data_IF_428611338601
#
_entry.id   IF_428611338601
#
_cell.length_a   1.000
_cell.length_b   1.000
_cell.length_c   1.000
_cell.angle_alpha   90.00
_cell.angle_beta   90.00
_cell.angle_gamma   90.00
#
_symmetry.space_group_name_H-M   'P 1'
#
loop_
_entity.id
_entity.type
_entity.pdbx_description
1 polymer ?
#
# COMPACT_ATOMS: atom_id res chain seq x y z
N UNK A 1 -1.03 -1.23 -17.58
CA UNK A 1 -2.79 -1.08 -16.42
C UNK A 1 -2.79 0.37 -16.87
N UNK A 2 -4.08 0.89 -17.36
CA UNK A 2 -4.17 2.29 -17.42
C UNK A 2 -5.44 2.49 -16.30
N UNK A 3 -5.00 3.44 -15.76
CA UNK A 3 -6.18 3.98 -14.68
C UNK A 3 -6.31 5.15 -14.72
N UNK A 4 -7.94 5.29 -14.99
CA UNK A 4 -8.58 6.74 -15.70
C UNK A 4 -8.86 7.31 -14.10
N UNK A 5 -8.33 9.31 -14.57
CA UNK A 5 -8.44 10.21 -13.36
C UNK A 5 -9.70 10.04 -12.56
N UNK A 6 -10.07 10.13 -11.50
CA UNK A 6 -11.11 10.85 -10.64
C UNK A 6 -10.63 11.99 -9.33
N UNK A 7 -12.16 12.20 -9.04
CA UNK A 7 -11.84 12.96 -8.26
C UNK A 7 -13.06 12.60 -6.92
N UNK A 8 -12.84 13.42 -5.77
CA UNK A 8 -13.40 12.76 -4.42
C UNK A 8 -13.80 14.58 -4.06
N UNK A 9 -15.03 14.39 -3.30
CA UNK A 9 -15.38 15.51 -2.69
C UNK A 9 -16.62 15.30 -1.26
N UNK A 10 -16.00 15.82 -0.30
CA UNK A 10 -16.96 15.72 0.79
C UNK A 10 -17.61 17.39 1.05
N UNK A 11 -18.86 17.64 1.38
CA UNK A 11 -19.09 18.63 2.05
C UNK A 11 -18.95 19.46 0.61
N UNK A 12 -19.25 19.62 -0.27
CA UNK A 12 -18.81 20.59 -1.78
C UNK A 12 -17.51 20.97 -1.69
N UNK A 13 -16.72 20.27 -0.90
CA UNK A 13 -14.86 20.76 -0.95
C UNK A 13 -14.62 19.63 -2.00
N UNK A 14 -13.64 19.71 -2.64
CA UNK A 14 -12.87 18.33 -3.29
C UNK A 14 -11.43 18.31 -2.47
N UNK A 15 -11.50 17.31 -2.02
CA UNK A 15 -10.26 16.53 -1.44
C UNK A 15 -9.23 15.96 -1.77
N UNK A 16 -10.10 15.13 -3.29
CA UNK A 16 -8.87 14.59 -4.14
C UNK A 16 -9.50 14.69 -5.50
N UNK A 17 -8.12 15.20 -6.27
CA UNK A 17 -8.04 15.44 -7.52
C UNK A 17 -7.00 14.01 -8.51
N UNK A 18 -7.14 13.14 -9.22
CA UNK A 18 -6.21 12.35 -9.45
C UNK A 18 -6.51 12.28 -10.87
N UNK A 19 -5.19 12.61 -11.62
CA UNK A 19 -5.86 12.71 -13.42
C UNK A 19 -5.30 11.42 -13.79
N UNK A 20 -5.45 10.50 -13.22
CA UNK A 20 -5.07 9.06 -13.74
C UNK A 20 -3.55 9.01 -13.89
N UNK A 21 -3.16 7.63 -14.37
CA UNK A 21 -1.98 7.23 -14.89
C UNK A 21 -1.70 5.67 -15.63
N UNK A 22 -0.56 5.74 -15.68
CA UNK A 22 0.05 4.08 -16.17
C UNK A 22 0.18 3.22 -14.87
N UNK A 23 0.11 2.32 -14.68
CA UNK A 23 1.12 1.20 -14.24
C UNK A 23 1.53 -0.11 -14.43
N UNK A 24 2.77 -0.31 -14.37
CA UNK A 24 3.67 -1.12 -14.73
C UNK A 24 3.35 -2.30 -14.09
N UNK A 25 3.49 -3.68 -14.72
CA UNK A 25 3.32 -5.46 -14.11
C UNK A 25 4.10 -5.34 -13.03
N UNK A 26 4.35 -5.79 -11.77
CA UNK A 26 5.88 -5.91 -11.56
C UNK A 26 6.91 -4.32 -10.71
N UNK A 27 6.36 -3.48 -10.77
CA UNK A 27 6.64 -2.14 -10.15
C UNK A 27 6.02 -1.80 -8.91
N UNK A 28 6.76 -0.86 -8.27
CA UNK A 28 6.25 -1.04 -6.52
C UNK A 28 6.22 0.79 -7.15
N UNK A 29 5.19 1.40 -6.85
CA UNK A 29 4.63 2.74 -6.74
C UNK A 29 4.48 2.96 -5.20
N UNK A 30 5.55 4.28 -4.70
CA UNK A 30 5.29 5.05 -3.37
C UNK A 30 4.29 5.97 -3.23
N UNK A 31 3.62 6.01 -2.81
CA UNK A 31 2.66 7.08 -2.60
C UNK A 31 3.14 8.28 -1.22
N UNK A 32 3.54 8.92 -1.65
CA UNK A 32 4.19 10.45 -0.30
C UNK A 32 3.42 11.48 -0.38
N UNK A 33 3.34 11.95 1.01
CA UNK A 33 2.98 13.53 1.02
C UNK A 33 2.26 13.47 2.34
N UNK A 34 2.68 14.72 2.79
CA UNK A 34 1.94 15.53 4.38
C UNK A 34 0.80 14.58 4.33
N UNK A 35 0.85 14.46 6.07
CA UNK A 35 -0.80 14.36 6.86
C UNK A 35 -1.88 15.16 6.11
N UNK A 36 -3.00 14.55 6.19
CA UNK A 36 -4.25 15.17 4.71
C UNK A 36 -3.66 15.56 3.80
N UNK A 37 -2.70 14.67 2.88
CA UNK A 37 -2.99 15.43 1.71
C UNK A 37 -2.96 14.16 0.40
N UNK A 38 -4.72 13.45 1.23
CA UNK A 38 -5.33 12.59 0.05
C UNK A 38 -4.81 11.18 -0.35
N UNK A 39 -3.63 10.75 0.27
CA UNK A 39 -3.52 9.71 0.19
C UNK A 39 -4.38 8.21 0.65
N UNK A 40 -5.17 8.65 1.83
CA UNK A 40 -5.41 7.18 1.62
C UNK A 40 -6.94 7.34 1.26
N UNK A 41 -7.35 8.42 0.67
CA UNK A 41 -8.58 8.88 0.20
C UNK A 41 -8.44 8.52 -1.38
N UNK A 42 -7.34 8.62 -2.39
CA UNK A 42 -6.60 7.89 -2.89
C UNK A 42 -7.18 6.76 -3.26
N UNK A 43 -6.09 5.73 -2.15
CA UNK A 43 -6.01 4.50 -2.02
C UNK A 43 -7.41 4.06 -2.15
N UNK A 44 -8.47 4.65 -1.25
CA UNK A 44 -9.80 3.67 -0.66
C UNK A 44 -10.85 4.31 -1.74
N UNK A 45 -10.66 5.32 -2.68
CA UNK A 45 -10.78 5.63 -3.79
C UNK A 45 -10.29 4.42 -4.76
N UNK A 46 -9.36 4.23 -5.39
CA UNK A 46 -8.65 3.70 -6.06
C UNK A 46 -8.84 1.77 -5.90
N UNK A 47 -8.99 1.33 -4.71
CA UNK A 47 -9.47 0.32 -4.46
C UNK A 47 -10.85 -0.05 -4.34
N UNK A 48 -11.71 0.87 -4.66
CA UNK A 48 -13.09 0.77 -4.53
C UNK A 48 -14.05 0.62 -3.86
N UNK A 49 -13.26 0.95 -2.27
CA UNK A 49 -14.08 0.82 -1.08
C UNK A 49 -14.40 2.17 -1.10
N UNK A 50 -14.57 3.17 -1.15
CA UNK A 50 -15.29 4.62 -1.14
C UNK A 50 -15.22 4.90 -2.96
N UNK A 51 -16.63 5.60 -2.98
CA UNK A 51 -16.61 5.99 -4.21
C UNK A 51 -16.57 7.01 -4.92
N UNK A 52 -15.49 7.35 -5.77
CA UNK A 52 -15.21 8.60 -6.65
C UNK A 52 -16.34 9.60 -7.09
N UNK A 53 -16.32 10.66 -7.40
CA UNK A 53 -17.84 11.41 -7.76
C UNK A 53 -18.51 11.37 -8.80
N UNK A 54 -17.34 10.61 -9.65
CA UNK A 54 -18.18 10.00 -11.02
C UNK A 54 -18.22 8.50 -10.77
N UNK A 55 -19.25 8.09 -11.44
CA UNK A 55 -19.33 6.20 -11.26
C UNK A 55 -18.81 6.08 -12.56
N UNK A 56 -17.72 5.08 -12.49
CA UNK A 56 -17.14 4.70 -13.36
C UNK A 56 -15.97 3.45 -13.05
N UNK A 57 -15.84 2.70 -14.18
CA UNK A 57 -14.36 1.89 -14.05
C UNK A 57 -12.95 3.18 -13.75
N UNK A 58 -12.15 2.80 -12.97
CA UNK A 58 -11.61 3.27 -12.89
C UNK A 58 -10.19 3.14 -13.84
N UNK A 59 -10.25 1.60 -14.05
CA UNK A 59 -9.08 0.82 -15.25
C UNK A 59 -9.86 0.69 -16.44
N UNK A 60 -9.33 0.63 -17.55
CA UNK A 60 -9.48 0.24 -18.70
C UNK A 60 -10.50 -1.02 -19.13
N UNK A 61 -10.01 -2.35 -18.56
CA UNK A 61 -10.40 -3.32 -17.93
C UNK A 61 -10.84 -3.33 -17.16
N UNK A 62 -11.40 -5.60 -16.24
CA UNK A 62 -11.08 -5.37 -14.87
C UNK A 62 -9.99 -6.25 -14.55
N UNK A 63 -9.43 -5.35 -13.51
CA UNK A 63 -8.28 -6.38 -13.09
C UNK A 63 -8.52 -6.48 -11.39
N UNK A 64 -8.11 -7.51 -10.96
CA UNK A 64 -8.59 -7.77 -9.39
C UNK A 64 -7.57 -6.67 -8.54
N UNK A 65 -8.45 -6.20 -7.75
CA UNK A 65 -7.36 -5.33 -6.53
C UNK A 65 -7.20 -6.06 -5.99
N UNK A 66 -5.91 -5.72 -4.63
CA UNK A 66 -6.65 -5.94 -2.96
C UNK A 66 -5.95 -4.87 -2.26
N UNK A 67 -6.66 -4.53 -1.30
CA UNK A 67 -6.38 -3.43 -0.20
C UNK A 67 -6.00 -3.68 0.89
N UNK A 68 -5.34 -3.48 1.50
CA UNK A 68 -4.73 -3.37 3.08
C UNK A 68 -4.59 -2.27 3.76
N UNK A 69 -5.86 -1.97 4.47
CA UNK A 69 -5.78 -0.84 5.27
C UNK A 69 -4.77 -0.64 6.02
N UNK A 70 -4.75 0.88 6.99
CA UNK A 70 -3.89 1.44 7.48
C UNK A 70 -3.65 0.63 8.94
N UNK A 71 -5.20 0.81 9.52
CA UNK A 71 -6.04 0.29 10.64
C UNK A 71 -6.11 -1.60 10.22
N UNK A 72 -5.64 -2.39 10.28
CA UNK A 72 -6.10 -3.82 9.99
C UNK A 72 -6.97 -4.57 11.04
N UNK A 73 -7.75 -5.41 10.88
CA UNK A 73 -9.17 -5.64 11.82
C UNK A 73 -8.70 -7.18 12.17
N UNK A 74 -8.49 -7.61 13.11
CA UNK A 74 -8.14 -8.91 13.30
C UNK A 74 -8.89 -9.98 14.11
N UNK A 75 -9.95 -10.57 13.44
CA UNK A 75 -10.91 -11.65 13.49
C UNK A 75 -11.05 -12.11 15.01
N UNK A 76 -11.99 -12.18 15.33
CA UNK A 76 -11.91 -13.51 16.73
C UNK A 76 -11.38 -14.32 16.52
N UNK A 77 -10.81 -15.08 15.59
CA UNK A 77 -10.18 -16.59 15.73
C UNK A 77 -8.54 -16.56 15.67
N UNK A 78 -8.46 -17.86 15.27
CA UNK A 78 -6.21 -17.68 15.21
C UNK A 78 -5.68 -16.94 14.66
N UNK A 79 -4.62 -16.72 14.54
CA UNK A 79 -3.93 -16.33 13.74
C UNK A 79 -3.93 -16.76 12.29
N UNK A 80 -3.56 -18.05 12.56
CA UNK A 80 -3.57 -18.92 11.04
C UNK A 80 -4.76 -18.80 10.37
N UNK A 81 -6.48 -19.04 11.06
CA UNK A 81 -7.66 -18.89 10.01
C UNK A 81 -7.51 -17.33 9.73
N UNK A 82 -7.01 -16.45 10.17
CA UNK A 82 -6.82 -15.50 9.58
C UNK A 82 -6.33 -15.07 8.62
N UNK A 83 -5.30 -15.57 8.63
CA UNK A 83 -4.41 -15.77 7.71
C UNK A 83 -4.76 -16.79 6.29
N UNK A 84 -5.63 -17.74 6.39
CA UNK A 84 -6.51 -18.16 5.93
C UNK A 84 -7.56 -17.84 4.94
N UNK A 85 -8.16 -16.72 5.71
CA UNK A 85 -9.23 -16.18 4.92
C UNK A 85 -9.02 -15.14 3.92
N UNK A 86 -7.60 -15.11 3.45
CA UNK A 86 -6.58 -14.42 2.28
C UNK A 86 -7.20 -15.54 1.09
N UNK A 87 -6.91 -17.05 1.64
CA UNK A 87 -6.47 -18.40 0.53
C UNK A 87 -6.33 -19.51 1.28
N UNK A 88 -6.47 -20.81 0.58
CA UNK A 88 -6.43 -22.24 1.03
C UNK A 88 -5.12 -22.35 1.40
N UNK A 89 -4.16 -22.31 0.61
CA UNK A 89 -3.06 -22.83 0.38
C UNK A 89 -2.05 -23.05 1.98
N UNK A 90 -1.72 -24.43 2.09
CA UNK A 90 -1.34 -24.42 3.66
C UNK A 90 -0.25 -23.92 3.22
N UNK A 91 0.41 -24.27 2.70
CA UNK A 91 2.17 -24.24 2.15
C UNK A 91 2.57 -22.62 2.27
N UNK A 92 1.92 -21.87 1.66
CA UNK A 92 1.77 -20.94 1.22
C UNK A 92 1.53 -20.02 2.65
N UNK A 93 0.95 -20.49 3.27
CA UNK A 93 0.28 -19.65 4.50
C UNK A 93 1.27 -19.50 5.70
N UNK A 94 2.08 -21.32 5.78
CA UNK A 94 2.74 -21.86 6.37
C UNK A 94 4.32 -20.59 6.25
N UNK A 95 4.37 -20.74 4.82
CA UNK A 95 5.94 -20.11 4.06
C UNK A 95 6.02 -18.72 5.08
N UNK A 96 4.23 -18.13 4.86
CA UNK A 96 4.43 -16.26 5.06
C UNK A 96 4.62 -16.23 6.37
N UNK A 97 3.76 -17.19 7.00
CA UNK A 97 3.92 -16.76 8.83
C UNK A 97 5.57 -17.16 8.94
N UNK A 98 6.10 -18.04 8.33
CA UNK A 98 8.01 -18.23 8.99
C UNK A 98 8.70 -16.69 8.55
N UNK A 99 8.63 -16.61 7.35
CA UNK A 99 8.86 -14.96 6.61
C UNK A 99 8.59 -14.28 7.80
N UNK A 100 7.22 -14.10 8.25
CA UNK A 100 7.15 -12.79 8.57
C UNK A 100 7.52 -12.88 10.54
N UNK A 101 7.69 -14.33 10.82
CA UNK A 101 8.27 -14.46 12.28
C UNK A 101 7.00 -14.22 13.25
N UNK A 102 5.86 -15.04 12.77
CA UNK A 102 4.74 -15.07 13.48
C UNK A 102 4.22 -16.88 13.58
N UNK A 103 5.38 -17.49 13.29
CA UNK A 103 4.66 -18.60 13.32
C UNK A 103 4.61 -19.57 15.05
N UNK A 104 5.09 -18.89 15.74
CA UNK A 104 4.91 -19.51 17.44
C UNK A 104 3.12 -18.46 17.89
N UNK A 105 2.81 -17.62 17.39
CA UNK A 105 1.93 -16.59 17.29
C UNK A 105 0.37 -17.96 16.78
N UNK A 106 0.28 -18.93 15.78
CA UNK A 106 -0.72 -19.96 14.79
C UNK A 106 -1.97 -20.06 15.22
N UNK A 107 -1.35 -20.34 16.56
CA UNK A 107 -2.78 -20.94 17.47
C UNK A 107 -3.54 -19.99 18.84
N UNK A 108 -2.78 -18.76 18.50
CA UNK A 108 -2.77 -17.29 19.11
C UNK A 108 -4.16 -16.27 18.77
N UNK A 109 -5.50 -16.26 19.48
CA UNK A 109 -6.82 -15.05 19.19
C UNK A 109 -5.61 -14.04 18.63
N UNK A 110 -5.92 -13.73 17.10
CA UNK A 110 -5.86 -12.34 16.82
C UNK A 110 -5.90 -11.40 17.27
N UNK A 111 -7.32 -10.87 18.48
CA UNK A 111 -7.72 -10.19 18.98
C UNK A 111 -6.27 -9.58 20.13
N UNK A 112 -5.81 -10.71 20.36
CA UNK A 112 -4.86 -10.46 21.47
C UNK A 112 -3.09 -10.19 20.85
N UNK A 113 -3.00 -9.93 19.37
CA UNK A 113 -1.69 -9.27 18.96
C UNK A 113 -1.37 -7.94 19.52
N UNK A 114 -0.48 -7.65 19.19
CA UNK A 114 0.07 -6.40 19.40
C UNK A 114 -0.12 -5.62 17.74
N UNK A 115 0.20 -4.29 18.14
CA UNK A 115 -0.23 -3.70 16.63
C UNK A 115 1.05 -4.09 15.78
N UNK A 116 2.54 -4.65 16.12
CA UNK A 116 3.27 -5.22 14.74
C UNK A 116 2.71 -7.02 14.15
N UNK A 117 2.20 -7.20 15.27
CA UNK A 117 1.86 -8.80 14.78
C UNK A 117 0.77 -9.08 14.41
N UNK A 118 -0.12 -7.73 14.24
CA UNK A 118 -1.87 -7.84 13.78
C UNK A 118 -1.09 -6.94 12.32
N UNK A 119 -0.24 -6.28 12.07
CA UNK A 119 0.12 -5.57 11.19
C UNK A 119 0.88 -7.03 10.08
N UNK A 120 1.51 -7.76 10.55
CA UNK A 120 2.03 -9.31 10.20
C UNK A 120 1.17 -9.92 9.42
N UNK A 121 0.29 -10.56 10.67
CA UNK A 121 -0.97 -11.21 10.28
C UNK A 121 -1.49 -10.66 8.82
N UNK A 122 -1.91 -9.13 8.97
CA UNK A 122 -2.67 -9.05 7.93
C UNK A 122 -1.73 -8.73 6.80
N UNK A 123 -0.38 -9.05 6.61
CA UNK A 123 -0.12 -8.54 5.28
C UNK A 123 0.68 -10.05 5.11
N UNK A 124 0.83 -10.90 5.36
CA UNK A 124 0.37 -12.69 5.19
C UNK A 124 -1.03 -12.63 4.91
N UNK A 125 -1.85 -12.67 5.04
CA UNK A 125 -3.33 -12.56 4.81
C UNK A 125 -3.67 -12.15 3.19
N UNK A 126 -2.78 -10.70 3.35
CA UNK A 126 -3.39 -10.06 1.70
C UNK A 126 -2.23 -11.00 0.86
N UNK A 127 -1.35 -11.35 1.41
CA UNK A 127 -0.24 -12.01 0.50
C UNK A 127 -0.64 -13.50 -0.22
N UNK A 128 -1.59 -13.98 0.60
CA UNK A 128 -2.15 -15.40 0.13
C UNK A 128 -2.87 -15.64 -1.21
N UNK A 129 -2.95 -14.31 -1.98
CA UNK A 129 -4.20 -14.49 -2.79
C UNK A 129 -3.23 -13.50 -3.89
N UNK A 130 -3.11 -13.26 -5.34
CA UNK A 130 -2.86 -12.68 -6.51
C UNK A 130 -3.45 -12.13 -5.99
N UNK A 131 -2.83 -10.65 -7.35
CA UNK A 131 -3.70 -9.46 -7.45
C UNK A 131 -3.04 -9.33 -8.54
N UNK A 132 -3.73 -8.70 -9.68
CA UNK A 132 -3.18 -7.58 -10.47
C UNK A 132 -2.41 -6.41 -10.07
N UNK A 133 -3.17 -5.56 -9.11
CA UNK A 133 -3.06 -4.33 -8.21
C UNK A 133 -2.94 -4.73 -6.21
N UNK A 134 -2.46 -4.37 -6.14
CA UNK A 134 -1.86 -4.23 -4.94
C UNK A 134 -1.99 -2.82 -3.86
N UNK A 135 -2.45 -2.58 -3.07
CA UNK A 135 -2.59 -1.14 -2.30
C UNK A 135 -2.57 -1.96 -0.50
N UNK A 136 -1.35 -0.69 -0.07
CA UNK A 136 -1.05 -0.93 0.90
C UNK A 136 -0.85 0.03 1.72
N UNK A 137 -1.83 0.33 2.79
CA UNK A 137 -1.77 1.92 3.46
C UNK A 137 -1.05 1.88 4.46
N UNK A 138 0.17 2.14 4.35
CA UNK A 138 1.72 2.23 5.90
C UNK A 138 1.45 0.66 6.61
N UNK A 139 1.61 0.03 5.33
CA UNK A 139 1.82 -1.47 5.94
C UNK A 139 3.00 -1.84 7.64
N UNK A 140 3.84 -1.22 7.27
CA UNK A 140 4.57 -1.74 8.06
C UNK A 140 5.13 -0.40 9.91
N UNK A 141 4.12 0.19 9.68
CA UNK A 141 3.78 1.41 10.62
C UNK A 141 3.75 1.39 12.26
N UNK A 142 3.92 -0.20 12.64
CA UNK A 142 3.88 -0.83 14.08
C UNK A 142 4.92 -1.73 14.23
N UNK A 143 5.66 -1.50 12.86
CA UNK A 143 6.97 -2.74 12.91
C UNK A 143 8.22 -1.83 13.08
N UNK A 144 9.03 -2.60 14.22
CA UNK A 144 10.56 -2.04 13.98
C UNK A 144 10.99 -2.14 13.16
N UNK A 145 12.30 -2.33 12.93
CA UNK A 145 13.13 -1.35 11.85
C UNK A 145 13.37 -3.00 10.97
N UNK A 146 13.76 -4.11 11.91
CA UNK A 146 13.93 -5.18 11.20
C UNK A 146 12.97 -6.26 10.51
N UNK A 147 11.95 -5.94 11.66
CA UNK A 147 10.72 -6.57 10.80
C UNK A 147 9.88 -6.10 9.53
N UNK A 148 10.57 -4.88 9.56
CA UNK A 148 10.02 -3.48 8.23
C UNK A 148 10.60 -4.36 6.99
N UNK A 149 11.96 -4.27 7.51
CA UNK A 149 13.12 -4.78 5.86
C UNK A 149 12.41 -5.95 5.47
N UNK A 150 12.17 -7.38 6.24
CA UNK A 150 11.88 -8.39 6.06
C UNK A 150 10.45 -8.60 4.92
N UNK A 151 9.67 -6.65 6.08
CA UNK A 151 8.29 -6.94 5.44
C UNK A 151 8.61 -6.18 3.68
N UNK A 152 9.25 -5.60 3.73
CA UNK A 152 9.66 -4.56 2.75
C UNK A 152 10.42 -5.78 1.67
N UNK A 153 10.88 -6.63 1.46
CA UNK A 153 12.05 -7.97 0.57
C UNK A 153 10.62 -8.58 0.26
N UNK A 154 9.57 -9.14 1.31
CA UNK A 154 8.29 -9.87 0.68
C UNK A 154 7.19 -9.10 -0.33
N UNK A 155 7.33 -7.81 0.01
CA UNK A 155 6.43 -7.12 -0.90
C UNK A 155 7.35 -6.54 -2.17
N UNK A 156 8.66 -6.88 -2.14
CA UNK A 156 9.22 -6.91 -3.63
C UNK A 156 8.97 -8.23 -4.04
N UNK A 157 9.38 -9.41 -3.76
CA UNK A 157 9.59 -10.85 -4.13
C UNK A 157 7.77 -10.86 -4.17
N UNK A 158 6.84 -11.00 -3.61
CA UNK A 158 5.18 -11.20 -3.92
C UNK A 158 5.07 -10.22 -4.99
N UNK A 159 5.46 -9.07 -5.79
CA UNK A 159 5.29 -7.76 -6.72
C UNK A 159 5.96 -8.62 -8.40
N UNK A 160 7.42 -8.67 -7.40
CA UNK A 160 7.83 -9.66 -8.96
C UNK A 160 7.24 -11.28 -8.98
N UNK A 161 7.04 -11.84 -8.44
CA UNK A 161 6.19 -13.56 -8.52
C UNK A 161 4.55 -13.47 -9.04
N UNK A 162 4.33 -12.58 -8.98
CA UNK A 162 2.85 -12.62 -9.34
C UNK A 162 2.65 -11.34 -10.64
N UNK A 163 3.76 -10.83 -10.79
CA UNK A 163 3.50 -9.41 -11.85
C UNK A 163 2.52 -8.25 -10.93
N UNK A 164 2.29 -8.06 -10.11
CA UNK A 164 1.60 -7.29 -9.44
C UNK A 164 2.19 -5.69 -9.61
N UNK A 165 1.26 -4.43 -9.42
CA UNK A 165 1.22 -3.28 -9.67
C UNK A 165 1.33 -2.87 -7.77
N UNK A 166 2.02 -2.88 -7.44
CA UNK A 166 2.18 -2.68 -5.71
C UNK A 166 1.92 -1.10 -5.78
N UNK A 167 0.69 -0.60 -4.87
CA UNK A 167 1.16 0.88 -4.55
C UNK A 167 0.94 1.09 -2.99
N UNK A 168 2.49 1.54 -2.27
CA UNK A 168 2.53 1.79 -1.02
C UNK A 168 2.48 2.73 -0.55
N UNK A 169 1.70 3.27 0.30
CA UNK A 169 1.45 4.57 1.29
C UNK A 169 2.08 4.59 2.18
N UNK A 170 3.13 5.51 2.19
CA UNK A 170 3.94 5.19 3.65
C UNK A 170 4.15 7.17 4.08
N UNK A 171 4.25 7.21 4.39
CA UNK A 171 5.14 8.52 5.63
C UNK A 171 6.45 8.61 5.63
N UNK A 172 7.29 7.38 5.73
CA UNK A 172 8.82 7.35 5.49
C UNK A 172 9.20 7.24 3.72
N UNK A 173 10.09 8.31 4.02
CA UNK A 173 10.95 8.51 2.66
C UNK A 173 11.79 7.51 2.60
N UNK A 174 12.37 7.17 3.76
CA UNK A 174 13.70 5.62 3.61
C UNK A 174 13.27 4.69 3.26
N UNK A 175 11.82 4.43 3.97
CA UNK A 175 10.90 2.93 3.08
C UNK A 175 10.84 3.17 1.18
N UNK A 176 10.16 4.38 0.58
CA UNK A 176 10.12 4.75 -0.62
C UNK A 176 11.40 4.55 -1.79
N UNK A 177 12.65 5.32 -0.12
CA UNK A 177 13.98 4.97 -1.04
C UNK A 177 14.08 3.65 -1.00
N UNK A 178 14.28 2.49 -0.64
CA UNK A 178 14.49 1.09 -0.78
C UNK A 178 13.85 0.51 -1.40
N UNK A 179 12.41 0.64 -1.49
CA UNK A 179 11.40 -0.39 -2.30
C UNK A 179 11.00 0.18 -3.86
N UNK A 180 10.57 1.30 -3.45
CA UNK A 180 10.32 1.58 -4.80
C UNK A 180 10.46 1.54 -5.96
N UNK A 181 10.22 1.51 -7.03
CA UNK A 181 10.33 1.79 -8.19
C UNK A 181 10.01 3.58 -8.99
N UNK A 182 8.78 3.89 -8.86
CA UNK A 182 8.48 5.62 -9.06
C UNK A 182 7.86 5.84 -7.59
N UNK A 183 7.61 6.74 -7.76
CA UNK A 183 7.30 7.84 -6.60
C UNK A 183 6.15 8.53 -6.79
N UNK A 184 4.79 8.90 -5.95
CA UNK A 184 3.71 9.58 -6.46
C UNK A 184 3.67 10.39 -5.46
N UNK A 185 4.12 11.91 -5.55
CA UNK A 185 3.71 12.90 -4.51
C UNK A 185 2.62 13.53 -4.63
N UNK A 186 1.88 13.19 -3.64
CA UNK A 186 0.62 14.56 -3.10
C UNK A 186 0.74 15.22 -2.45
N UNK A 187 -0.03 16.52 -2.95
CA UNK A 187 -0.28 17.53 -2.35
C UNK A 187 -1.50 17.78 -2.05
N UNK A 188 -2.45 18.41 -0.85
CA UNK A 188 -3.54 18.82 -0.83
C UNK A 188 -4.57 18.77 -2.03
N UNK A 189 -4.47 17.06 -2.07
CA UNK A 189 -5.82 16.60 -2.74
C UNK A 189 -4.98 16.33 -4.22
N UNK A 190 -4.11 16.83 -4.42
CA UNK A 190 -3.63 16.74 -6.27
C UNK A 190 -2.51 15.54 -6.05
N UNK A 191 -1.99 15.06 -7.10
CA UNK A 191 -1.03 14.52 -7.64
C UNK A 191 -0.10 15.41 -8.35
N UNK A 192 0.55 16.28 -7.75
CA UNK A 192 2.03 16.95 -8.04
C UNK A 192 2.95 16.39 -8.59
N UNK A 193 3.60 15.74 -8.56
CA UNK A 193 4.79 14.84 -9.08
C UNK A 193 4.70 13.48 -9.04
N UNK A 194 5.09 12.87 -10.29
CA UNK A 194 5.31 11.62 -10.37
C UNK A 194 6.55 11.12 -11.18
N UNK A 195 6.95 9.85 -10.90
CA UNK A 195 8.35 9.70 -11.98
C UNK A 195 9.56 8.51 -11.07
N UNK A 196 10.58 8.19 -11.90
CA UNK A 196 11.14 7.07 -11.13
C UNK A 196 11.59 8.03 -9.51
N UNK A 197 12.01 7.04 -8.83
CA UNK A 197 12.22 7.29 -7.33
C UNK A 197 13.62 8.37 -7.42
N UNK A 198 14.33 8.37 -8.06
CA UNK A 198 15.72 9.24 -8.17
C UNK A 198 15.36 10.47 -8.23
N UNK A 199 14.87 10.61 -9.94
CA UNK A 199 13.94 11.94 -10.43
C UNK A 199 13.46 12.39 -8.64
N UNK A 200 12.31 12.12 -8.42
CA UNK A 200 11.45 12.55 -7.13
C UNK A 200 12.04 12.88 -6.25
N UNK A 201 12.80 11.72 -5.46
CA UNK A 201 13.58 12.25 -4.21
C UNK A 201 14.68 12.61 -4.13
N UNK A 202 15.24 13.02 -5.35
CA UNK A 202 16.41 13.71 -5.15
C UNK A 202 17.00 14.59 -6.25
N UNK A 203 16.41 14.88 -7.24
CA UNK A 203 16.16 16.01 -8.43
C UNK A 203 14.83 16.47 -8.53
N UNK A 204 13.65 16.77 -7.64
CA UNK A 204 12.11 16.97 -8.00
C UNK A 204 12.28 18.47 -8.74
N UNK A 205 10.84 18.43 -9.51
CA UNK A 205 11.01 19.59 -10.12
C UNK A 205 9.91 20.50 -9.34
N UNK A 206 8.78 19.72 -9.45
CA UNK A 206 8.08 20.53 -7.92
C UNK A 206 8.06 21.59 -6.89
N UNK A 207 7.72 22.73 -6.99
CA UNK A 207 8.55 23.45 -5.39
C UNK A 207 8.22 22.78 -4.16
N UNK A 208 6.99 22.36 -4.11
CA UNK A 208 5.97 21.83 -3.16
C UNK A 208 6.95 20.45 -2.80
N UNK A 209 6.85 19.59 -4.13
CA UNK A 209 7.88 18.65 -3.65
C UNK A 209 9.13 18.57 -2.92
N UNK A 210 10.43 19.95 -3.47
CA UNK A 210 11.38 20.38 -3.01
C UNK A 210 11.10 20.69 -1.37
N UNK A 211 10.14 21.75 -0.91
CA UNK A 211 9.74 21.93 0.37
C UNK A 211 9.04 20.67 1.18
N UNK A 212 8.79 20.03 0.58
CA UNK A 212 8.24 18.34 1.32
C UNK A 212 9.85 17.28 1.51
N UNK A 213 10.38 17.10 1.18
CA UNK A 213 11.66 16.56 0.76
C UNK A 213 12.52 17.34 1.79
N UNK A 214 12.89 18.44 1.58
CA UNK A 214 13.61 19.67 2.86
C UNK A 214 13.54 19.39 4.43
N UNK A 215 11.86 19.37 4.24
CA UNK A 215 11.22 19.33 5.63
C UNK A 215 11.73 17.57 6.43
N UNK A 216 11.71 16.81 5.76
CA UNK A 216 11.63 15.55 6.23
C UNK A 216 13.21 14.82 5.65
N UNK A 217 14.20 16.04 5.33
CA UNK A 217 15.57 15.53 5.58
C UNK A 217 16.28 14.58 4.37
N UNK A 218 15.47 14.46 3.21
CA UNK A 218 16.45 14.08 2.29
C UNK A 218 16.76 14.83 1.42
#
# INVERSE_FOLDING_TARGET
MRVNGFTKTYDGRKVLDFPGMELESGKIYAVIGANGSGKSTFAKCFAGIIHADKKGTFFDKEYSVGYMPQKSYPFAMSVEKNIALGGTDIVRRDQLMDKLQITHLAKKKANRLSGGETARMALARVFMKSFDVLILDEPTAAMDVELSSISEDLMKEYCKENGCALVLITHSLQQAKRVADEVLFFYKGELKETGAKEQILYAPKEPETKRFLEFYGV
#
